data_IF_977059705429
#
_entry.id   IF_977059705429
#
_cell.length_a   1.000
_cell.length_b   1.000
_cell.length_c   1.000
_cell.angle_alpha   90.00
_cell.angle_beta   90.00
_cell.angle_gamma   90.00
#
_symmetry.space_group_name_H-M   'P 1'
#
loop_
_entity.id
_entity.type
_entity.pdbx_description
1 polymer ?
#
# COMPACT_ATOMS: atom_id res chain seq x y z
N UNK A 1 18.89 -0.46 21.62
CA UNK A 1 18.65 0.26 21.27
C UNK A 1 17.93 0.30 19.83
N UNK A 2 16.34 0.42 19.32
CA UNK A 2 15.54 0.34 18.65
C UNK A 2 15.92 1.21 17.59
N UNK A 3 16.41 1.13 15.89
CA UNK A 3 17.41 1.80 15.51
C UNK A 3 16.37 3.00 14.42
N UNK A 4 17.19 4.05 14.31
CA UNK A 4 16.59 5.58 13.77
C UNK A 4 15.89 5.13 12.30
N UNK A 5 14.68 5.10 12.22
CA UNK A 5 14.56 5.30 10.94
C UNK A 5 12.69 4.80 10.46
N UNK A 6 12.15 3.66 11.62
CA UNK A 6 11.19 2.90 10.55
C UNK A 6 10.24 3.94 11.22
N UNK A 7 9.14 4.54 10.36
CA UNK A 7 7.95 5.40 11.24
C UNK A 7 6.51 4.09 10.84
N UNK A 8 5.78 4.01 11.41
CA UNK A 8 4.51 2.84 11.09
C UNK A 8 3.30 3.83 11.08
N UNK A 9 2.49 3.95 10.64
CA UNK A 9 1.39 4.75 10.28
C UNK A 9 0.22 3.70 10.82
N UNK A 10 -1.12 5.12 11.23
CA UNK A 10 -2.38 3.76 11.25
C UNK A 10 -3.56 4.20 10.70
N UNK A 11 -4.43 4.25 9.70
CA UNK A 11 -5.90 4.40 9.35
C UNK A 11 -6.49 3.69 10.19
N UNK A 12 -7.79 4.56 11.17
CA UNK A 12 -8.81 4.45 11.66
C UNK A 12 -10.41 4.07 10.83
N UNK A 13 -11.26 3.14 10.56
CA UNK A 13 -12.68 3.14 10.29
C UNK A 13 -13.37 3.25 11.40
N UNK A 14 -14.96 3.97 10.96
CA UNK A 14 -15.58 4.11 12.22
C UNK A 14 -16.16 3.05 13.23
N UNK A 15 -15.72 2.86 14.18
CA UNK A 15 -16.49 2.01 14.97
C UNK A 15 -17.48 1.05 15.01
N UNK A 16 -17.93 -0.32 14.98
CA UNK A 16 -18.57 -1.04 14.98
C UNK A 16 -18.54 -2.15 15.90
N UNK A 17 -19.80 -2.66 16.84
CA UNK A 17 -19.22 -2.93 18.14
C UNK A 17 -18.91 -4.71 17.79
N UNK A 18 -19.07 -5.35 18.79
CA UNK A 18 -18.05 -6.36 18.59
C UNK A 18 -19.25 -7.79 19.32
N UNK A 19 -19.76 -8.31 18.50
CA UNK A 19 -20.13 -10.16 18.78
C UNK A 19 -18.96 -10.89 18.66
N UNK A 20 -18.67 -12.21 19.55
CA UNK A 20 -17.75 -13.15 19.42
C UNK A 20 -18.42 -14.27 18.89
N UNK A 21 -17.96 -14.77 17.76
CA UNK A 21 -18.46 -16.19 17.04
C UNK A 21 -17.05 -17.19 16.64
N UNK A 22 -17.40 -18.07 16.84
CA UNK A 22 -16.89 -19.21 16.65
C UNK A 22 -16.56 -19.76 14.73
N UNK A 23 -15.11 -20.15 14.32
CA UNK A 23 -14.89 -20.31 13.11
C UNK A 23 -14.75 -21.64 12.31
N UNK A 24 -15.08 -22.67 13.58
CA UNK A 24 -15.44 -23.90 13.04
C UNK A 24 -17.14 -24.29 12.36
N UNK A 25 -17.07 -24.03 11.23
CA UNK A 25 -18.43 -24.21 10.61
C UNK A 25 -17.96 -25.37 9.36
N UNK A 26 -18.26 -26.67 9.65
CA UNK A 26 -18.06 -27.63 7.97
C UNK A 26 -18.83 -26.75 6.79
N UNK A 27 -17.53 -26.95 5.70
CA UNK A 27 -18.32 -25.57 4.70
C UNK A 27 -19.14 -26.63 3.62
N UNK A 28 -20.20 -26.26 3.19
CA UNK A 28 -21.02 -26.88 2.40
C UNK A 28 -20.73 -26.55 1.31
N UNK A 29 -20.13 -26.87 -0.18
CA UNK A 29 -20.21 -26.68 -1.55
C UNK A 29 -21.50 -26.15 -2.33
N UNK A 30 -21.12 -24.67 -2.18
CA UNK A 30 -22.56 -24.58 -3.26
C UNK A 30 -21.53 -24.07 -4.65
N UNK A 31 -21.75 -24.95 -5.66
CA UNK A 31 -20.81 -24.55 -6.74
C UNK A 31 -22.25 -23.20 -7.37
N UNK A 32 -21.78 -21.93 -7.62
CA UNK A 32 -22.39 -21.10 -8.07
C UNK A 32 -21.39 -21.03 -9.63
N UNK A 33 -22.28 -21.62 -10.44
CA UNK A 33 -21.48 -21.52 -11.93
C UNK A 33 -21.08 -20.27 -12.58
N UNK A 34 -21.37 -18.88 -12.41
CA UNK A 34 -21.71 -17.91 -12.30
C UNK A 34 -20.46 -16.80 -12.01
N UNK A 35 -19.75 -17.58 -11.00
CA UNK A 35 -18.37 -16.96 -10.56
C UNK A 35 -17.33 -17.10 -11.32
N UNK A 36 -17.10 -18.31 -12.06
CA UNK A 36 -16.14 -18.48 -13.40
C UNK A 36 -15.37 -16.96 -14.23
N UNK A 37 -16.65 -16.35 -14.59
CA UNK A 37 -16.40 -15.22 -15.15
C UNK A 37 -16.89 -13.74 -15.31
N UNK A 38 -16.45 -13.68 -13.43
CA UNK A 38 -16.95 -12.18 -13.13
C UNK A 38 -15.53 -11.73 -13.21
N UNK A 39 -16.13 -10.11 -14.12
CA UNK A 39 -14.94 -9.84 -14.10
C UNK A 39 -14.82 -8.33 -14.01
N UNK A 40 -14.70 -7.50 -12.56
CA UNK A 40 -14.91 -6.47 -12.31
C UNK A 40 -13.87 -5.25 -12.65
N UNK A 41 -14.40 -4.06 -12.52
CA UNK A 41 -13.60 -2.93 -12.69
C UNK A 41 -12.10 -2.47 -11.69
N UNK A 42 -11.12 -2.05 -12.19
CA UNK A 42 -9.53 -1.99 -11.40
C UNK A 42 -10.36 -1.04 -10.57
N UNK A 43 -10.81 -0.20 -10.89
CA UNK A 43 -11.06 1.37 -10.39
C UNK A 43 -12.05 1.64 -9.72
N UNK A 44 -13.47 0.69 -9.77
CA UNK A 44 -14.57 0.47 -9.14
C UNK A 44 -14.41 -0.88 -8.68
N UNK A 45 -13.81 -1.49 -8.33
CA UNK A 45 -14.05 -2.73 -7.13
C UNK A 45 -13.81 -1.83 -5.50
N UNK A 46 -14.66 -2.48 -4.70
CA UNK A 46 -14.58 -1.73 -3.40
C UNK A 46 -15.75 -0.56 -3.50
N UNK A 47 -15.81 -0.22 -4.39
CA UNK A 47 -16.80 1.20 -4.61
C UNK A 47 -18.48 0.73 -3.67
N UNK A 48 -18.64 1.80 -3.34
CA UNK A 48 -20.95 1.39 -2.82
C UNK A 48 -21.21 0.54 -4.41
N UNK A 49 -21.92 -1.02 -3.60
CA UNK A 49 -22.27 -2.06 -4.67
C UNK A 49 -21.07 -2.46 -5.87
N UNK A 50 -20.27 -2.43 -5.70
CA UNK A 50 -19.61 -3.01 -6.29
C UNK A 50 -18.26 -3.58 -5.34
N UNK A 51 -18.31 -5.08 -5.26
CA UNK A 51 -19.07 -5.79 -5.80
C UNK A 51 -20.41 -6.46 -5.24
N UNK A 52 -20.92 -6.01 -4.12
CA UNK A 52 -21.87 -5.59 -3.24
C UNK A 52 -20.99 -4.85 -1.53
N UNK A 53 -22.28 -4.02 -1.14
CA UNK A 53 -22.47 -3.42 0.19
C UNK A 53 -22.34 -4.41 1.19
N UNK A 54 -21.34 -4.61 2.23
CA UNK A 54 -21.04 -5.42 3.65
C UNK A 54 -21.63 -4.53 4.66
N UNK A 55 -22.28 -4.73 5.48
CA UNK A 55 -22.92 -4.02 6.36
C UNK A 55 -22.74 -4.67 8.01
N UNK A 56 -21.83 -6.09 8.00
CA UNK A 56 -21.12 -6.65 9.02
C UNK A 56 -20.08 -6.69 9.70
N UNK A 57 -19.90 -7.18 10.37
CA UNK A 57 -18.09 -7.19 10.71
C UNK A 57 -17.61 -7.79 9.99
N UNK A 58 -16.11 -7.72 9.85
CA UNK A 58 -15.05 -8.11 9.18
C UNK A 58 -14.87 -9.41 8.62
N UNK A 59 -15.24 -10.06 9.85
CA UNK A 59 -14.60 -11.89 9.98
C UNK A 59 -16.46 -12.44 8.63
N UNK A 60 -17.47 -12.35 8.97
CA UNK A 60 -18.50 -11.95 8.08
C UNK A 60 -18.31 -11.68 6.80
N UNK A 61 -18.17 -10.82 6.32
CA UNK A 61 -18.33 -9.44 5.12
C UNK A 61 -17.18 -10.49 4.54
N UNK A 62 -15.50 -11.22 4.86
CA UNK A 62 -14.60 -11.55 4.40
C UNK A 62 -15.03 -12.77 3.86
N UNK A 63 -16.10 -13.70 4.44
CA UNK A 63 -16.47 -14.70 4.02
C UNK A 63 -17.61 -14.31 3.23
N UNK A 64 -18.73 -13.80 3.07
CA UNK A 64 -19.56 -13.90 2.29
C UNK A 64 -18.51 -13.26 1.10
N UNK A 65 -17.65 -12.05 0.76
CA UNK A 65 -16.75 -11.64 -0.11
C UNK A 65 -16.21 -13.03 -0.59
N UNK A 66 -15.65 -14.16 -0.42
CA UNK A 66 -14.81 -14.92 -0.75
C UNK A 66 -15.71 -15.97 -1.57
N UNK A 67 -17.11 -16.66 -0.46
CA UNK A 67 -17.96 -17.01 -1.41
C UNK A 67 -18.73 -16.52 -2.48
N UNK A 68 -18.95 -15.83 -2.57
CA UNK A 68 -20.07 -15.32 -3.19
C UNK A 68 -19.20 -14.59 -4.60
N UNK A 69 -18.09 -13.76 -4.54
CA UNK A 69 -17.73 -13.27 -5.26
C UNK A 69 -16.18 -13.68 -5.74
N UNK A 70 -15.47 -14.15 -5.30
CA UNK A 70 -14.45 -14.74 -5.71
C UNK A 70 -14.31 -16.53 -6.10
N UNK A 71 -13.16 -16.35 -7.30
CA UNK A 71 -12.67 -18.06 -7.62
C UNK A 71 -12.50 -18.27 -6.77
N UNK A 72 -12.71 -19.36 -6.20
CA UNK A 72 -11.77 -20.40 -5.13
C UNK A 72 -11.14 -21.28 -6.45
N UNK A 73 -9.63 -21.54 -5.94
CA UNK A 73 -8.59 -22.35 -7.24
C UNK A 73 -8.40 -23.62 -6.89
N UNK A 74 -8.31 -24.29 -7.82
CA UNK A 74 -8.29 -25.74 -7.19
C UNK A 74 -7.09 -26.16 -7.23
N UNK A 75 -6.32 -25.15 -6.67
CA UNK A 75 -4.54 -25.62 -5.59
C UNK A 75 -4.25 -24.54 -4.52
N UNK A 76 -3.18 -25.38 -4.00
CA UNK A 76 -2.92 -24.05 -2.65
C UNK A 76 -1.57 -23.95 -2.79
N UNK A 77 -1.14 -22.65 -2.18
CA UNK A 77 0.00 -22.41 -1.82
C UNK A 77 0.50 -22.23 -0.69
N UNK A 78 1.71 -22.80 -0.22
CA UNK A 78 2.20 -22.72 0.82
C UNK A 78 1.46 -23.74 1.74
N UNK A 79 0.24 -24.41 1.50
CA UNK A 79 -0.94 -25.12 2.40
C UNK A 79 -2.15 -23.96 2.56
N UNK A 80 -2.19 -22.92 1.89
CA UNK A 80 -3.10 -22.06 2.19
C UNK A 80 -3.95 -22.11 1.05
N UNK A 81 -5.22 -22.12 1.71
CA UNK A 81 -6.56 -21.98 0.32
C UNK A 81 -6.52 -20.06 -0.36
N UNK A 82 -6.47 -20.66 -1.95
CA UNK A 82 -6.54 -19.66 -2.66
C UNK A 82 -7.51 -18.95 -3.19
N UNK A 83 -8.01 -18.11 -3.36
CA UNK A 83 -9.19 -17.35 -4.63
C UNK A 83 -8.61 -16.29 -5.09
N UNK A 84 -9.04 -16.46 -5.95
CA UNK A 84 -8.80 -15.56 -7.28
C UNK A 84 -10.17 -14.27 -7.56
N UNK A 85 -10.02 -12.82 -8.35
CA UNK A 85 -10.33 -12.07 -8.32
C UNK A 85 -10.00 -11.31 -9.95
N UNK A 86 -10.47 -11.24 -10.64
CA UNK A 86 -10.10 -10.56 -12.04
C UNK A 86 -10.31 -9.49 -11.89
N UNK A 87 -9.44 -8.02 -12.33
CA UNK A 87 -10.13 -7.06 -12.29
C UNK A 87 -9.60 -6.17 -13.85
N UNK A 88 -10.31 -5.48 -14.23
CA UNK A 88 -10.52 -5.13 -15.76
C UNK A 88 -9.51 -3.65 -15.61
N UNK A 89 -8.77 -3.25 -16.34
CA UNK A 89 -7.90 -1.80 -15.81
C UNK A 89 -8.06 -1.12 -17.17
N UNK A 90 -8.32 -1.94 -18.44
CA UNK A 90 -8.71 -1.45 -19.86
C UNK A 90 -9.33 -2.72 -20.35
N UNK A 91 -9.44 -2.00 -21.52
CA UNK A 91 -10.63 -3.65 -22.57
C UNK A 91 -9.61 -4.66 -22.61
N UNK A 92 -8.20 -4.42 -23.08
CA UNK A 92 -7.28 -5.20 -23.19
C UNK A 92 -6.39 -5.67 -21.84
N UNK A 93 -6.43 -5.40 -20.97
CA UNK A 93 -5.79 -5.65 -19.64
C UNK A 93 -6.53 -5.92 -18.68
N UNK A 94 -5.73 -6.80 -17.72
CA UNK A 94 -6.53 -7.33 -16.43
C UNK A 94 -6.04 -7.66 -15.24
N UNK A 95 -5.59 -7.76 -13.98
CA UNK A 95 -5.29 -7.34 -13.04
C UNK A 95 -5.48 -8.77 -11.94
N UNK A 96 -4.99 -9.76 -12.12
CA UNK A 96 -5.45 -11.02 -10.84
C UNK A 96 -5.12 -10.61 -9.17
N UNK A 97 -6.46 -10.60 -8.92
CA UNK A 97 -5.61 -10.22 -7.32
C UNK A 97 -5.81 -11.69 -7.22
N UNK A 98 -5.58 -11.87 -5.80
CA UNK A 98 -5.10 -13.56 -5.05
C UNK A 98 -5.51 -13.37 -3.40
N UNK A 99 -6.55 -13.98 -2.83
CA UNK A 99 -6.29 -13.72 -2.04
C UNK A 99 -6.24 -14.84 -1.32
N UNK A 100 -5.31 -15.28 -0.25
CA UNK A 100 -4.88 -16.62 0.46
C UNK A 100 -5.03 -16.76 2.08
N UNK A 101 -6.23 -17.52 2.13
CA UNK A 101 -6.52 -17.89 3.61
C UNK A 101 -5.27 -18.96 4.63
N UNK A 102 -5.02 -17.89 5.18
CA UNK A 102 -3.89 -18.88 6.23
C UNK A 102 -4.44 -19.14 7.46
N UNK A 103 -4.63 -20.30 7.97
CA UNK A 103 -5.03 -20.83 9.29
C UNK A 103 -3.31 -20.21 10.37
N UNK A 104 -3.91 -19.54 11.32
CA UNK A 104 -2.73 -19.52 12.22
C UNK A 104 -2.09 -20.41 12.91
N UNK A 105 -3.07 -21.89 13.15
CA UNK A 105 -2.41 -22.88 13.57
C UNK A 105 -0.91 -23.37 12.52
N UNK A 106 -1.69 -23.09 11.71
CA UNK A 106 -0.99 -24.42 10.17
C UNK A 106 0.74 -23.49 10.04
N UNK A 107 0.71 -22.10 10.37
CA UNK A 107 0.90 -21.03 9.87
C UNK A 107 2.87 -21.04 10.47
N UNK A 108 3.47 -21.04 9.69
CA UNK A 108 4.89 -20.69 10.14
C UNK A 108 5.61 -19.79 11.16
N UNK A 109 4.96 -18.87 11.37
CA UNK A 109 4.82 -17.46 12.20
C UNK A 109 3.80 -17.34 12.72
N UNK A 110 3.02 -18.10 13.99
CA UNK A 110 1.47 -17.59 14.68
C UNK A 110 1.43 -16.49 15.45
N UNK A 111 2.52 -15.83 15.50
CA UNK A 111 2.22 -14.19 15.47
C UNK A 111 2.53 -13.60 14.63
N UNK A 112 1.74 -11.99 14.77
CA UNK A 112 1.69 -10.82 13.69
C UNK A 112 3.37 -10.32 13.87
N UNK A 113 4.09 -10.16 12.97
CA UNK A 113 5.36 -9.56 13.30
C UNK A 113 5.02 -8.01 13.45
N UNK A 114 3.96 -7.46 12.40
CA UNK A 114 3.32 -6.27 11.98
C UNK A 114 2.80 -5.83 13.36
N UNK A 115 2.10 -6.57 14.06
CA UNK A 115 1.04 -6.36 15.30
C UNK A 115 2.24 -5.80 16.51
N UNK A 116 3.40 -6.61 16.09
CA UNK A 116 4.19 -6.40 17.67
C UNK A 116 4.61 -5.04 17.56
N UNK A 117 5.34 -4.46 16.00
CA UNK A 117 5.72 -3.62 16.59
C UNK A 117 4.66 -2.17 16.31
N UNK A 118 3.52 -2.63 16.10
CA UNK A 118 2.17 -1.53 16.31
C UNK A 118 2.15 -1.40 17.65
N UNK A 119 2.23 -2.58 18.63
CA UNK A 119 1.76 -2.67 19.49
C UNK A 119 0.09 -3.10 19.73
N UNK A 120 -0.38 -3.83 18.62
CA UNK A 120 -1.11 -4.65 18.62
C UNK A 120 -1.17 -5.95 19.30
N UNK A 121 -0.25 -6.37 19.94
CA UNK A 121 -0.12 -7.67 20.70
C UNK A 121 -1.29 -8.50 21.48
N UNK A 122 -2.27 -7.56 21.68
CA UNK A 122 -3.31 -7.97 22.49
C UNK A 122 -4.12 -8.38 21.49
N UNK A 123 -4.32 -8.47 20.49
CA UNK A 123 -5.53 -8.94 19.39
C UNK A 123 -5.04 -10.22 18.78
N UNK A 124 -4.54 -11.19 19.39
CA UNK A 124 -3.57 -12.43 19.35
C UNK A 124 -5.40 -13.43 19.25
N UNK A 125 -6.52 -13.04 19.14
CA UNK A 125 -7.34 -14.02 18.97
C UNK A 125 -8.16 -14.39 17.75
N UNK A 126 -7.07 -14.08 16.23
CA UNK A 126 -6.93 -14.30 15.33
C UNK A 126 -6.97 -15.93 14.80
N UNK A 127 -8.19 -16.28 14.50
CA UNK A 127 -7.46 -17.94 14.12
C UNK A 127 -7.46 -18.30 12.66
N UNK A 128 -7.48 -16.84 11.42
CA UNK A 128 -6.81 -16.89 10.23
C UNK A 128 -6.65 -15.60 9.71
N UNK A 129 -5.13 -15.56 9.47
CA UNK A 129 -5.12 -14.39 7.87
C UNK A 129 -5.42 -14.38 6.75
N UNK A 130 -5.76 -13.14 6.00
CA UNK A 130 -6.14 -13.28 5.07
C UNK A 130 -5.21 -11.74 4.06
N UNK A 131 -4.25 -12.94 2.92
CA UNK A 131 -3.11 -12.22 2.70
C UNK A 131 -4.20 -11.74 1.25
N UNK A 132 -3.73 -10.33 0.95
CA UNK A 132 -4.61 -10.23 -0.77
C UNK A 132 -3.13 -9.68 -1.06
N UNK A 133 -2.60 -10.36 -2.42
CA UNK A 133 -1.66 -10.34 -2.95
C UNK A 133 -2.38 -10.10 -4.52
N UNK A 134 -1.64 -8.92 -5.03
CA UNK A 134 -1.09 -8.52 -7.24
C UNK A 134 0.26 -9.17 -6.94
N UNK A 135 0.22 -10.24 -7.73
CA UNK A 135 1.63 -10.28 -7.68
C UNK A 135 2.26 -9.75 -9.08
N UNK A 136 3.33 -9.14 -9.56
CA UNK A 136 4.15 -8.65 -10.43
C UNK A 136 4.07 -9.75 -11.20
N UNK A 137 3.81 -9.31 -12.69
CA UNK A 137 3.99 -9.54 -13.90
C UNK A 137 5.51 -10.39 -14.14
N UNK A 138 5.15 -11.45 -14.23
CA UNK A 138 6.97 -12.34 -14.30
C UNK A 138 7.86 -11.16 -15.14
N UNK A 139 9.04 -10.92 -14.18
CA UNK A 139 10.06 -10.39 -14.64
C UNK A 139 11.25 -11.52 -14.18
N UNK A 140 12.17 -11.77 -15.66
CA UNK A 140 13.04 -12.91 -16.32
C UNK A 140 13.86 -12.93 -15.26
N UNK A 141 13.48 -12.75 -13.57
CA UNK A 141 14.57 -12.59 -12.81
C UNK A 141 14.77 -13.87 -12.21
N UNK A 142 15.98 -14.84 -12.94
CA UNK A 142 16.31 -15.99 -12.49
C UNK A 142 17.28 -16.20 -11.78
N UNK A 143 17.52 -15.21 -10.63
CA UNK A 143 17.80 -15.42 -9.12
C UNK A 143 17.23 -15.24 -8.37
N UNK A 144 16.04 -16.12 -7.87
CA UNK A 144 15.60 -16.52 -6.83
C UNK A 144 15.81 -17.92 -6.58
N UNK A 145 17.03 -17.58 -5.58
CA UNK A 145 17.10 -18.99 -4.53
C UNK A 145 16.03 -19.54 -3.88
N UNK A 146 16.28 -20.80 -3.63
CA UNK A 146 15.24 -21.60 -3.12
C UNK A 146 15.19 -20.87 -1.85
N UNK A 147 13.74 -20.98 -1.21
CA UNK A 147 13.42 -21.28 0.13
C UNK A 147 12.70 -19.43 0.42
N UNK A 148 12.24 -18.92 -0.60
CA UNK A 148 11.07 -17.46 0.16
C UNK A 148 9.86 -18.10 -0.39
N UNK A 149 9.35 -18.30 1.11
CA UNK A 149 7.36 -18.22 1.17
C UNK A 149 6.95 -17.41 0.23
N UNK A 150 5.89 -17.52 -0.56
CA UNK A 150 4.98 -16.98 -1.72
C UNK A 150 5.25 -15.64 -0.56
N UNK A 151 4.17 -15.20 0.59
CA UNK A 151 4.23 -14.26 1.44
C UNK A 151 5.45 -13.17 1.76
N UNK A 152 6.93 -13.61 1.41
CA UNK A 152 7.62 -13.55 1.66
C UNK A 152 8.46 -12.47 0.58
N UNK A 153 7.49 -12.54 -0.82
CA UNK A 153 7.90 -12.21 -2.12
C UNK A 153 8.42 -10.50 -2.17
N UNK A 154 9.20 -9.88 -2.67
CA UNK A 154 9.39 -8.75 -2.33
C UNK A 154 8.99 -7.82 -3.74
N UNK A 155 8.38 -9.05 -5.03
CA UNK A 155 7.93 -8.51 -6.26
C UNK A 155 6.66 -7.97 -6.30
N UNK A 156 6.14 -8.18 -5.07
CA UNK A 156 4.27 -8.13 -5.23
C UNK A 156 3.96 -6.40 -5.39
N UNK A 157 2.94 -6.38 -6.77
CA UNK A 157 2.72 -5.26 -6.56
C UNK A 157 1.75 -4.88 -5.64
N UNK A 158 0.51 -5.34 -4.68
CA UNK A 158 0.29 -5.46 -3.81
C UNK A 158 0.25 -6.65 -2.07
N UNK A 159 0.28 -6.12 -1.55
CA UNK A 159 0.51 -7.28 -0.11
C UNK A 159 0.09 -6.64 0.57
N UNK A 160 -1.20 -6.78 1.08
CA UNK A 160 -2.25 -6.54 2.63
C UNK A 160 -2.37 -7.80 3.06
N UNK A 161 -2.57 -7.79 4.15
CA UNK A 161 -3.02 -8.95 4.99
C UNK A 161 -4.45 -8.52 5.98
N UNK A 162 -5.01 -9.18 6.28
CA UNK A 162 -6.17 -9.06 7.23
C UNK A 162 -5.99 -10.24 8.33
N UNK A 163 -6.08 -9.56 9.75
CA UNK A 163 -6.56 -10.43 10.47
C UNK A 163 -8.12 -10.69 10.65
N UNK A 164 -8.64 -11.52 11.39
CA UNK A 164 -9.97 -12.42 11.07
C UNK A 164 -10.68 -11.57 12.10
N UNK A 165 -10.13 -10.56 12.75
CA UNK A 165 -10.75 -9.75 13.54
C UNK A 165 -10.81 -8.54 13.20
N UNK A 166 -10.71 -8.33 11.67
CA UNK A 166 -10.45 -6.91 11.01
C UNK A 166 -9.50 -6.00 11.54
N UNK A 167 -8.15 -6.23 11.73
CA UNK A 167 -7.22 -5.49 12.02
C UNK A 167 -6.61 -5.54 10.80
N UNK A 168 -5.63 -4.76 9.99
CA UNK A 168 -4.65 -5.02 8.78
C UNK A 168 -3.82 -4.39 8.92
N UNK A 169 -2.76 -4.88 7.96
CA UNK A 169 -1.02 -4.57 7.26
C UNK A 169 -1.25 -4.39 5.59
N UNK A 170 -1.18 -3.10 5.53
CA UNK A 170 -0.28 -2.98 4.67
C UNK A 170 1.27 -3.07 4.74
N UNK A 171 1.39 -4.22 3.47
CA UNK A 171 2.55 -4.94 3.78
C UNK A 171 3.67 -4.43 2.98
N UNK A 172 3.11 -4.40 1.42
CA UNK A 172 3.86 -3.51 0.26
C UNK A 172 2.89 -2.99 -0.82
N UNK A 173 3.18 -1.80 -1.55
CA UNK A 173 2.96 -1.14 -2.80
C UNK A 173 3.35 -1.12 -3.65
N UNK A 174 3.93 -1.74 -5.08
CA UNK A 174 4.65 -1.69 -5.80
C UNK A 174 3.83 -1.10 -6.77
N UNK A 175 4.72 -0.17 -7.28
CA UNK A 175 3.71 0.54 -8.35
C UNK A 175 4.71 0.28 -9.75
N UNK A 176 4.61 1.32 -11.05
CA UNK A 176 4.87 1.34 -12.51
C UNK A 176 6.68 1.31 -12.22
N UNK A 177 7.35 1.47 -11.12
CA UNK A 177 8.38 1.95 -10.69
C UNK A 177 9.08 0.74 -10.40
N UNK A 178 8.28 -0.26 -9.99
CA UNK A 178 9.04 -2.03 -9.68
C UNK A 178 8.12 -2.71 -10.59
N UNK A 179 8.17 -2.43 -12.05
CA UNK A 179 7.48 -3.55 -13.39
C UNK A 179 6.18 -3.56 -13.43
N UNK A 180 5.13 -2.27 -12.16
CA UNK A 180 3.56 -2.60 -12.64
C UNK A 180 3.95 -2.14 -14.23
N UNK A 181 3.01 -3.13 -15.26
CA UNK A 181 2.70 -2.44 -16.74
C UNK A 181 1.40 -1.82 -16.23
N UNK A 182 0.32 -2.07 -15.86
CA UNK A 182 -0.79 -1.87 -15.75
C UNK A 182 -1.37 -0.89 -14.74
N UNK A 183 -0.98 -0.96 -14.17
CA UNK A 183 -1.42 -0.32 -12.44
C UNK A 183 -0.16 0.56 -12.27
N UNK A 184 -0.24 1.75 -11.39
CA UNK A 184 0.75 2.72 -10.68
C UNK A 184 0.16 2.80 -9.34
N UNK A 185 1.28 3.10 -8.45
CA UNK A 185 1.26 2.58 -7.03
C UNK A 185 -0.06 3.67 -6.16
N UNK A 186 -0.40 4.65 -6.61
CA UNK A 186 -1.27 5.44 -6.50
C UNK A 186 -2.84 4.57 -6.92
N UNK A 187 -2.92 4.07 -8.53
CA UNK A 187 -4.02 3.06 -8.36
C UNK A 187 -4.09 1.88 -7.75
N UNK A 188 -3.05 0.81 -7.40
CA UNK A 188 -2.88 0.14 -6.59
C UNK A 188 -3.64 0.51 -5.12
N UNK A 189 -2.76 1.78 -4.17
CA UNK A 189 -3.44 2.21 -3.20
C UNK A 189 -4.96 2.44 -2.72
N UNK A 190 -5.68 3.06 -4.34
CA UNK A 190 -7.04 3.52 -4.37
C UNK A 190 -7.59 1.94 -4.03
N UNK A 191 -7.44 0.78 -4.82
CA UNK A 191 -7.63 -0.12 -4.61
C UNK A 191 -7.72 -0.88 -3.17
N UNK A 192 -6.70 -0.97 -2.52
CA UNK A 192 -6.27 -1.32 -1.41
C UNK A 192 -7.46 -0.62 -0.41
N UNK A 193 -7.68 0.70 -0.58
CA UNK A 193 -8.29 1.66 0.51
C UNK A 193 -9.78 1.42 0.26
N UNK A 194 -10.24 1.27 -0.62
CA UNK A 194 -11.75 0.63 -1.02
C UNK A 194 -12.02 -0.98 -0.80
N UNK A 195 -11.02 -1.77 -0.71
CA UNK A 195 -11.34 -2.93 -0.37
C UNK A 195 -11.27 -3.31 1.34
N UNK A 196 -10.35 -1.77 1.78
CA UNK A 196 -10.78 -1.87 3.29
C UNK A 196 -11.76 -1.17 4.01
N UNK A 197 -12.15 -0.60 3.10
CA UNK A 197 -13.74 0.22 3.38
C UNK A 197 -14.74 -0.36 3.50
N UNK A 198 -14.78 -1.67 1.93
CA UNK A 198 -16.10 -2.45 1.61
C UNK A 198 -15.75 -3.56 2.49
N UNK A 199 -14.77 -3.99 2.95
CA UNK A 199 -14.96 -4.96 4.05
C UNK A 199 -14.51 -5.06 5.34
N UNK A 200 -14.93 -3.30 5.84
CA UNK A 200 -15.22 -2.86 6.95
C UNK A 200 -13.84 -3.32 7.70
N UNK A 201 -12.56 -3.05 7.52
CA UNK A 201 -11.30 -3.01 8.28
C UNK A 201 -11.68 -1.89 9.30
N UNK A 202 -11.22 -2.29 10.52
CA UNK A 202 -11.22 -1.50 11.79
C UNK A 202 -9.95 -0.59 12.14
N UNK A 203 -8.88 -1.38 10.90
CA UNK A 203 -7.82 -0.60 11.61
C UNK A 203 -6.75 -1.16 10.85
N UNK A 204 -5.93 -0.38 9.81
CA UNK A 204 -5.19 -0.94 8.73
C UNK A 204 -3.71 -0.04 9.04
N UNK A 205 -2.37 -0.69 9.78
CA UNK A 205 -1.22 -0.30 10.11
C UNK A 205 -0.12 -0.16 8.21
N UNK A 206 0.35 0.66 8.18
CA UNK A 206 1.77 0.41 7.21
C UNK A 206 2.81 1.26 7.95
N UNK A 207 3.68 0.05 7.34
CA UNK A 207 5.18 0.39 7.44
C UNK A 207 5.35 1.59 6.63
N UNK A 208 6.16 2.74 6.66
CA UNK A 208 6.14 3.67 5.29
C UNK A 208 7.81 3.96 4.95
N UNK A 209 8.50 2.34 4.26
CA UNK A 209 9.06 2.05 3.55
C UNK A 209 9.84 2.41 2.17
N UNK A 210 8.52 3.72 1.70
CA UNK A 210 8.43 3.40 0.49
C UNK A 210 9.32 4.31 -0.30
N UNK A 211 10.20 4.41 -1.41
CA UNK A 211 11.46 4.83 -1.94
C UNK A 211 11.12 5.11 -3.06
N UNK A 212 11.17 6.40 -4.02
CA UNK A 212 11.27 7.21 -5.45
C UNK A 212 12.87 7.03 -5.33
N UNK A 213 13.31 6.21 -6.53
CA UNK A 213 14.65 6.30 -6.87
C UNK A 213 15.79 5.73 -5.35
N UNK A 214 16.46 6.37 -5.17
CA UNK A 214 16.82 6.30 -3.44
C UNK A 214 16.75 7.26 -2.56
N UNK A 215 15.52 8.32 -2.59
CA UNK A 215 14.63 9.18 -1.47
C UNK A 215 13.40 8.41 -1.32
N UNK A 216 13.65 8.44 0.08
CA UNK A 216 12.27 8.21 1.00
C UNK A 216 10.99 8.94 0.42
N UNK A 217 10.10 8.74 0.26
CA UNK A 217 8.85 8.80 -0.20
C UNK A 217 8.68 10.14 0.74
N UNK A 218 8.52 8.98 2.10
CA UNK A 218 7.80 10.05 3.47
C UNK A 218 8.56 11.38 3.51
N UNK A 219 9.91 11.22 2.98
CA UNK A 219 10.38 12.73 3.50
C UNK A 219 10.23 13.73 2.01
N UNK A 220 10.28 13.13 1.10
CA UNK A 220 9.66 13.81 -0.13
C UNK A 220 8.45 14.14 0.04
N UNK A 221 7.04 13.11 0.43
CA UNK A 221 5.91 13.45 0.45
C UNK A 221 5.67 14.84 1.44
N UNK A 222 6.71 14.92 2.22
CA UNK A 222 6.56 15.44 3.74
C UNK A 222 7.14 16.91 3.01
N UNK A 223 7.74 16.94 2.55
CA UNK A 223 8.67 18.57 2.21
C UNK A 223 7.43 19.30 1.04
N UNK A 224 7.51 18.41 0.06
CA UNK A 224 6.36 18.59 -0.88
C UNK A 224 5.37 19.10 -0.25
N UNK A 225 4.38 18.55 0.28
CA UNK A 225 2.58 18.83 0.65
C UNK A 225 2.54 18.54 2.01
N UNK A 226 3.70 18.67 2.84
CA UNK A 226 2.86 18.60 4.35
C UNK A 226 2.62 17.24 4.93
N UNK A 227 2.42 16.73 4.41
CA UNK A 227 2.31 15.14 4.79
C UNK A 227 2.55 13.81 3.95
N UNK A 228 2.54 12.91 4.25
CA UNK A 228 3.31 11.63 4.07
C UNK A 228 2.15 11.15 2.49
N UNK A 229 3.47 10.47 1.61
CA UNK A 229 2.31 9.70 0.76
C UNK A 229 1.24 8.98 0.96
N UNK A 230 1.11 8.30 2.36
CA UNK A 230 0.24 7.51 3.06
C UNK A 230 -0.87 8.35 3.24
N UNK A 231 -0.62 9.75 4.05
CA UNK A 231 -1.45 10.56 4.89
C UNK A 231 -2.68 10.70 3.81
N UNK A 232 -2.51 10.89 2.47
CA UNK A 232 -3.73 11.23 1.32
C UNK A 232 -4.77 10.46 1.52
N UNK A 233 -4.53 8.84 2.50
CA UNK A 233 -5.65 8.12 2.63
C UNK A 233 -5.95 8.04 3.97
N UNK A 234 -5.66 9.25 4.22
CA UNK A 234 -6.07 9.26 6.47
C UNK A 234 -5.02 8.15 7.12
N UNK A 235 -3.72 7.85 6.90
CA UNK A 235 -2.90 7.13 7.41
C UNK A 235 -2.34 8.60 8.61
N UNK A 236 -2.38 8.18 9.69
CA UNK A 236 -1.53 9.12 10.75
C UNK A 236 -0.39 8.13 11.71
N UNK A 237 0.29 8.97 12.21
CA UNK A 237 1.44 8.29 12.77
C UNK A 237 0.97 7.63 13.88
N UNK A 238 1.71 6.31 14.17
CA UNK A 238 1.09 5.53 15.22
C UNK A 238 1.11 5.69 16.32
N UNK A 239 2.62 6.36 16.97
CA UNK A 239 3.08 6.56 18.32
C UNK A 239 4.03 7.85 17.93
N UNK A 240 4.74 8.13 19.43
CA UNK A 240 5.20 9.40 19.68
C UNK A 240 6.21 9.46 18.68
N UNK A 241 6.66 10.94 18.57
CA UNK A 241 7.27 11.71 18.06
C UNK A 241 6.65 12.18 16.55
N UNK A 242 5.61 12.41 16.66
CA UNK A 242 5.17 13.06 15.48
C UNK A 242 4.98 14.57 15.59
N UNK A 243 4.66 14.77 16.80
CA UNK A 243 5.04 16.64 17.02
C UNK A 243 6.56 17.02 16.36
N UNK A 244 7.37 16.71 16.76
CA UNK A 244 9.16 16.63 16.40
C UNK A 244 9.46 17.31 15.16
N UNK A 245 8.55 15.45 14.36
CA UNK A 245 8.90 15.28 12.92
C UNK A 245 8.22 16.17 12.48
N UNK A 246 7.04 16.88 12.84
CA UNK A 246 6.13 18.20 11.79
C UNK A 246 6.70 19.18 12.09
N UNK A 247 6.91 19.16 13.53
CA UNK A 247 8.03 20.89 13.23
C UNK A 247 9.29 20.75 12.62
N UNK A 248 10.08 19.42 12.24
CA UNK A 248 11.19 19.64 11.41
C UNK A 248 10.90 19.94 10.05
N UNK A 249 9.87 18.89 9.79
CA UNK A 249 9.22 18.79 8.73
C UNK A 249 8.71 20.42 8.11
N UNK A 250 8.03 21.32 8.93
CA UNK A 250 8.06 22.59 8.67
C UNK A 250 9.04 23.32 8.64
N UNK A 251 10.38 23.30 9.39
CA UNK A 251 11.28 24.16 9.43
C UNK A 251 11.88 24.14 7.71
N UNK A 252 12.08 22.61 7.72
CA UNK A 252 12.41 22.24 6.40
C UNK A 252 11.74 22.87 5.05
N UNK A 253 10.38 22.76 4.76
CA UNK A 253 9.72 23.25 4.31
C UNK A 253 9.34 24.76 3.88
N UNK A 254 10.00 25.81 4.97
CA UNK A 254 9.17 26.91 5.41
C UNK A 254 11.02 27.33 5.07
N UNK A 255 12.37 27.34 4.86
CA UNK A 255 13.88 26.94 4.84
C UNK A 255 13.16 27.91 3.59
N UNK A 256 14.14 29.34 2.99
CA UNK A 256 14.49 29.87 1.80
C UNK A 256 15.38 29.59 0.85
N UNK A 257 14.96 29.23 -0.28
CA UNK A 257 16.37 28.38 -1.05
C UNK A 257 17.57 29.38 -0.97
N UNK A 258 17.64 30.36 -0.90
CA UNK A 258 18.90 31.36 -0.37
C UNK A 258 20.13 30.98 0.62
N UNK A 259 19.10 30.31 1.78
CA UNK A 259 19.79 29.76 2.94
C UNK A 259 20.27 28.91 2.62
N UNK A 260 19.48 27.29 1.97
CA UNK A 260 19.91 26.29 1.72
C UNK A 260 20.57 26.17 0.63
N UNK A 261 20.64 26.84 -0.10
CA UNK A 261 22.15 27.14 -1.37
C UNK A 261 23.31 27.83 -0.65
N UNK A 262 23.10 29.06 0.43
CA UNK A 262 24.49 29.13 1.39
C UNK A 262 24.92 28.26 2.34
N UNK A 263 24.23 27.03 2.94
CA UNK A 263 24.89 25.50 3.15
C UNK A 263 25.42 24.63 2.19
N UNK A 264 25.38 24.83 0.72
CA UNK A 264 25.60 24.35 0.07
C UNK A 264 27.11 24.61 -0.61
N UNK A 265 27.26 26.12 -0.22
CA UNK A 265 28.50 26.52 -1.11
C UNK A 265 29.75 25.69 -0.30
N UNK A 266 30.66 25.48 -1.43
CA UNK A 266 31.86 24.90 -1.26
C UNK A 266 31.62 23.11 -0.65
N UNK A 267 30.46 22.74 -0.45
CA UNK A 267 30.56 20.78 -0.38
C UNK A 267 29.80 20.62 -1.02
N UNK A 268 28.89 21.02 -1.87
CA UNK A 268 27.80 20.55 -2.58
C UNK A 268 28.05 20.85 -4.26
N UNK A 269 27.54 19.71 -4.83
CA UNK A 269 27.72 19.61 -6.58
C UNK A 269 27.52 21.06 -7.23
N UNK A 270 27.97 21.91 -7.90
CA UNK A 270 27.39 23.22 -8.64
C UNK A 270 26.36 23.09 -9.40
N UNK A 271 25.72 21.38 -9.90
CA UNK A 271 24.28 21.69 -10.61
C UNK A 271 23.33 21.67 -9.53
N UNK A 272 23.11 21.51 -8.37
CA UNK A 272 22.19 22.05 -7.73
C UNK A 272 21.88 23.71 -7.53
N UNK A 273 22.81 24.36 -7.67
CA UNK A 273 22.46 25.67 -8.07
C UNK A 273 21.63 26.07 -9.02
N UNK A 274 22.17 25.45 -9.87
CA UNK A 274 22.15 25.54 -11.60
C UNK A 274 20.57 24.45 -12.16
N UNK A 275 19.91 23.53 -11.03
CA UNK A 275 18.92 23.08 -10.77
C UNK A 275 17.43 24.04 -10.26
N UNK A 276 17.98 24.67 -9.08
CA UNK A 276 17.22 25.60 -8.23
C UNK A 276 16.85 27.08 -9.22
N UNK A 277 17.82 27.42 -9.99
CA UNK A 277 17.57 28.54 -10.86
C UNK A 277 17.04 28.60 -11.96
N UNK A 278 16.38 26.96 -12.57
CA UNK A 278 16.12 26.58 -13.59
C UNK A 278 14.49 26.53 -13.36
N UNK A 279 14.35 26.19 -12.08
CA UNK A 279 12.94 25.68 -11.53
C UNK A 279 12.60 27.31 -11.12
N UNK A 280 13.28 28.14 -10.35
CA UNK A 280 13.02 29.70 -9.86
C UNK A 280 12.24 30.07 -11.57
N UNK A 281 13.16 29.47 -12.51
CA UNK A 281 12.83 30.80 -14.07
C UNK A 281 11.60 30.18 -14.31
N UNK A 282 11.19 28.97 -14.23
CA UNK A 282 10.08 28.47 -14.86
C UNK A 282 9.03 28.61 -14.44
N UNK A 283 8.73 29.22 -12.51
CA UNK A 283 7.47 29.57 -11.60
C UNK A 283 7.63 30.64 -11.98
N UNK A 284 8.34 31.26 -12.93
CA UNK A 284 8.33 33.70 -12.65
C UNK A 284 8.82 33.48 -11.53
N UNK A 285 9.64 32.88 -10.45
CA UNK A 285 10.09 33.50 -9.08
C UNK A 285 9.04 33.02 -8.06
N UNK A 286 8.01 32.81 -8.35
CA UNK A 286 6.89 32.26 -7.35
C UNK A 286 7.98 31.68 -6.70
N UNK A 287 8.74 30.23 -7.19
CA UNK A 287 9.45 29.23 -5.79
C UNK A 287 10.44 30.17 -5.10
N UNK A 288 10.32 30.03 -4.21
CA UNK A 288 11.17 30.74 -3.41
C UNK A 288 11.34 30.18 -1.81
N UNK A 289 11.06 29.19 -1.56
CA UNK A 289 11.32 27.96 -0.37
C UNK A 289 11.59 26.86 -0.99
N UNK A 290 12.00 25.67 -0.01
CA UNK A 290 12.11 24.25 -0.75
C UNK A 290 11.12 23.23 -0.61
N UNK A 291 10.14 23.42 0.55
CA UNK A 291 8.71 23.17 0.11
C UNK A 291 8.21 23.49 -1.43
N UNK A 292 8.19 24.80 -1.74
CA UNK A 292 7.57 25.21 -2.73
C UNK A 292 8.47 24.72 -4.16
N UNK A 293 9.75 24.50 -4.28
CA UNK A 293 10.50 24.10 -4.77
C UNK A 293 10.27 22.61 -5.64
N UNK A 294 10.26 21.88 -4.17
CA UNK A 294 9.64 20.48 -4.16
C UNK A 294 8.34 19.76 -4.38
N UNK A 295 7.78 20.38 -4.58
CA UNK A 295 5.65 20.63 -4.81
C UNK A 295 6.06 21.13 -6.43
N UNK A 296 6.58 21.87 -6.24
CA UNK A 296 6.95 22.63 -8.21
C UNK A 296 7.52 21.40 -9.08
N UNK A 297 8.56 21.06 -8.24
CA UNK A 297 9.33 19.41 -8.95
C UNK A 297 8.67 18.25 -9.25
N UNK A 298 7.39 18.21 -8.19
CA UNK A 298 6.67 16.86 -8.35
C UNK A 298 5.42 17.50 -9.31
N UNK A 299 4.94 18.46 -9.30
CA UNK A 299 4.07 18.61 -10.03
C UNK A 299 4.04 18.81 -11.75
N UNK A 300 5.20 19.29 -11.84
CA UNK A 300 5.99 19.76 -12.86
C UNK A 300 6.40 18.12 -14.35
N UNK A 301 6.89 17.45 -13.15
CA UNK A 301 6.88 16.17 -13.91
C UNK A 301 6.11 15.27 -14.24
N UNK A 302 4.49 15.30 -13.38
CA UNK A 302 3.41 14.59 -13.70
C UNK A 302 3.28 15.62 -14.84
N UNK A 303 3.37 17.24 -15.29
CA UNK A 303 2.79 17.30 -16.57
C UNK A 303 3.36 17.30 -17.73
N UNK A 304 5.12 16.49 -17.60
CA UNK A 304 5.81 16.30 -18.87
C UNK A 304 5.34 14.74 -19.37
N UNK A 305 5.59 14.76 -20.91
CA UNK A 305 5.08 14.00 -21.64
C UNK A 305 6.25 12.91 -21.22
N UNK A 306 5.57 11.50 -21.08
CA UNK A 306 6.16 10.09 -19.96
C UNK A 306 7.08 10.00 -21.82
N UNK A 307 8.44 10.19 -21.67
CA UNK A 307 9.26 9.52 -22.64
C UNK A 307 9.23 8.41 -22.70
N UNK A 308 8.86 7.73 -23.85
CA UNK A 308 8.89 5.77 -24.06
C UNK A 308 10.46 6.23 -24.35
N UNK A 309 11.09 5.43 -23.24
CA UNK A 309 12.74 5.30 -23.04
C UNK A 309 12.80 3.89 -24.18
N UNK A 310 13.06 3.98 -25.69
CA UNK A 310 13.39 3.31 -26.24
C UNK A 310 14.34 2.33 -25.63
N UNK A 311 14.63 0.81 -25.01
CA UNK A 311 15.83 -0.14 -24.98
C UNK A 311 16.51 -0.15 -25.98
N UNK A 312 17.58 0.81 -26.12
CA UNK A 312 18.61 0.30 -27.10
C UNK A 312 19.31 -0.61 -26.37
#
# INVERSE_FOLDING_TARGET
MPSPGIQSFVRGFDRVMWGSSDCTGKRKRVENNNIENRLYGFQTFGDPGCPADFDGPFRDNIRIFLQDFARLENFLVDGMTVWSIALRVDDSSCISMFVMEEMVQNALRPHCDYCQFIGWNHHLMSKCRYHFIIPAQKSNDKNITEVVTVLDMPSHLLHGMFHSNGFGHLVCINGREKGSKNASGREIMDLWDRTCAMLRARKVSVEDVGKKKAMELRLLHCVAYGDTWFGRWGFKFAQGSQQTYLKAIEAIRGMPLSVMLQHFRGQVDHDVASVVAVYQKLSGNSVQTVGKLMSFMMEFKSRLPREKIKAT
#
